data_IF_936295653961
#
_entry.id   IF_936295653961
#
_cell.length_a   1.000
_cell.length_b   1.000
_cell.length_c   1.000
_cell.angle_alpha   90.00
_cell.angle_beta   90.00
_cell.angle_gamma   90.00
#
_symmetry.space_group_name_H-M   'P 1'
#
loop_
_entity.id
_entity.type
_entity.pdbx_description
1 polymer ?
#
# COMPACT_ATOMS: atom_id res chain seq x y z
N UNK A 1 6.88 1.39 12.81
CA UNK A 1 7.05 0.49 11.53
C UNK A 1 8.12 -0.38 12.17
N UNK A 2 7.86 -1.65 12.12
CA UNK A 2 8.98 -2.67 12.27
C UNK A 2 9.75 -2.35 10.93
N UNK A 3 11.26 -2.98 11.34
CA UNK A 3 12.11 -2.72 10.30
C UNK A 3 12.25 -3.88 9.18
N UNK A 4 11.31 -3.55 8.10
CA UNK A 4 11.57 -4.41 6.82
C UNK A 4 10.13 -5.00 6.13
N UNK A 5 8.77 -4.07 7.24
CA UNK A 5 7.62 -4.44 6.92
C UNK A 5 6.77 -3.61 6.72
N UNK A 6 5.29 -3.74 5.78
CA UNK A 6 4.11 -2.35 5.85
C UNK A 6 3.25 -3.50 5.96
N UNK A 7 2.83 -3.18 6.95
CA UNK A 7 1.40 -3.38 7.63
C UNK A 7 0.38 -3.16 6.47
N UNK A 8 -0.60 -3.64 6.05
CA UNK A 8 -1.66 -3.69 4.68
C UNK A 8 -3.12 -3.94 5.59
N UNK A 9 -3.27 -4.60 6.67
CA UNK A 9 -4.64 -4.83 7.32
C UNK A 9 -4.47 -5.62 8.37
N UNK A 10 -5.76 -6.30 8.62
CA UNK A 10 -6.25 -7.28 10.14
C UNK A 10 -6.91 -8.48 9.41
N UNK A 11 -6.25 -9.32 9.71
CA UNK A 11 -7.36 -10.69 9.21
C UNK A 11 -7.68 -11.18 10.81
N UNK A 12 -7.46 -12.51 11.41
CA UNK A 12 -7.93 -13.11 12.55
C UNK A 12 -6.04 -12.10 13.31
N UNK A 13 -5.38 -11.42 12.61
CA UNK A 13 -4.16 -11.15 12.55
C UNK A 13 -3.64 -9.94 11.81
N UNK A 14 -2.57 -8.93 12.61
CA UNK A 14 -1.84 -8.30 11.50
C UNK A 14 -1.60 -8.90 10.69
N UNK A 15 -1.93 -8.59 9.66
CA UNK A 15 -1.19 -8.53 8.11
C UNK A 15 0.07 -7.72 8.18
N UNK A 16 1.37 -7.85 7.19
CA UNK A 16 2.60 -7.48 6.43
C UNK A 16 2.48 -7.61 5.11
N UNK A 17 3.21 -6.93 4.33
CA UNK A 17 4.05 -6.66 3.04
C UNK A 17 5.61 -7.20 3.59
N UNK A 18 5.90 -7.89 3.59
CA UNK A 18 8.08 -7.83 3.97
C UNK A 18 8.48 -7.14 2.40
N UNK A 19 9.18 -6.49 2.93
CA UNK A 19 10.04 -5.37 2.07
C UNK A 19 10.95 -6.28 1.10
N UNK A 20 11.59 -7.36 1.75
CA UNK A 20 12.44 -8.29 0.88
C UNK A 20 11.71 -9.04 -0.09
N UNK A 21 10.16 -9.30 -0.14
CA UNK A 21 9.68 -9.68 -1.31
C UNK A 21 8.86 -8.76 -1.82
N UNK A 22 8.83 -7.64 -1.31
CA UNK A 22 7.52 -6.54 -2.27
C UNK A 22 8.05 -5.94 -3.53
N UNK A 23 9.24 -6.81 -4.41
CA UNK A 23 9.19 -6.63 -5.86
C UNK A 23 8.37 -7.63 -6.84
N UNK A 24 7.76 -8.32 -5.85
CA UNK A 24 6.61 -9.23 -6.59
C UNK A 24 5.74 -8.17 -7.70
N UNK A 25 4.86 -8.39 -8.48
CA UNK A 25 4.06 -7.29 -9.13
C UNK A 25 2.68 -7.95 -8.02
N UNK A 26 1.67 -7.04 -7.69
CA UNK A 26 0.17 -7.28 -6.64
C UNK A 26 -0.51 -6.72 -7.55
N UNK A 27 -1.93 -6.98 -7.38
CA UNK A 27 -3.04 -6.46 -7.42
C UNK A 27 -3.89 -6.54 -6.73
N UNK A 28 -4.36 -4.74 -6.12
CA UNK A 28 -5.25 -4.86 -5.70
C UNK A 28 -6.81 -4.31 -6.43
N UNK A 29 -7.72 -5.69 -5.83
CA UNK A 29 -9.32 -5.87 -7.18
C UNK A 29 -10.55 -5.20 -5.85
N UNK A 30 -11.86 -4.84 -6.02
CA UNK A 30 -12.49 -4.73 -5.40
C UNK A 30 -13.59 -4.21 -6.02
N UNK A 31 -15.10 -4.05 -5.50
CA UNK A 31 -16.08 -2.98 -6.09
C UNK A 31 -15.31 -1.42 -5.55
N UNK A 32 -16.38 -0.85 -6.20
CA UNK A 32 -16.42 0.60 -5.65
C UNK A 32 -16.67 0.68 -3.99
N UNK A 33 -15.90 1.55 -3.70
CA UNK A 33 -16.32 2.01 -2.10
C UNK A 33 -15.82 0.54 -1.39
N UNK A 34 -14.85 -0.45 -1.55
CA UNK A 34 -14.42 -1.08 -1.08
C UNK A 34 -12.64 -0.63 -0.54
N UNK A 35 -12.43 0.41 -0.87
CA UNK A 35 -11.02 1.05 0.14
C UNK A 35 -9.71 0.82 -0.95
N UNK A 36 -9.81 0.30 -2.42
CA UNK A 36 -8.82 0.23 -3.22
C UNK A 36 -7.92 1.42 -3.46
N UNK A 37 -8.76 2.53 -3.55
CA UNK A 37 -7.65 3.86 -3.06
C UNK A 37 -6.93 4.00 -1.74
N UNK A 38 -7.61 3.20 -0.81
CA UNK A 38 -7.02 3.81 0.80
C UNK A 38 -5.93 2.52 0.76
N UNK A 39 -6.12 1.51 0.43
CA UNK A 39 -5.08 0.32 -0.08
C UNK A 39 -3.72 0.63 -0.68
N UNK A 40 -4.05 1.30 -1.42
CA UNK A 40 -3.09 2.05 -2.50
C UNK A 40 -1.89 3.13 -1.87
N UNK A 41 -2.76 3.91 -0.55
CA UNK A 41 -2.35 4.83 -0.11
C UNK A 41 -1.34 4.19 0.89
N UNK A 42 -2.10 3.67 1.86
CA UNK A 42 -1.41 2.48 2.67
C UNK A 42 0.20 2.03 2.55
N UNK A 43 -0.02 1.98 1.11
CA UNK A 43 1.21 0.68 0.32
C UNK A 43 2.18 2.31 -0.08
N UNK A 44 1.65 3.12 -0.14
CA UNK A 44 2.52 4.19 -1.10
C UNK A 44 3.36 4.24 0.00
N UNK A 45 2.68 5.39 0.85
CA UNK A 45 3.40 5.91 2.22
C UNK A 45 4.70 4.96 2.96
N UNK A 46 3.76 3.66 2.90
CA UNK A 46 4.60 2.54 3.48
C UNK A 46 5.66 2.50 2.85
N UNK A 47 5.77 2.30 1.53
CA UNK A 47 7.20 1.98 0.79
C UNK A 47 7.61 3.50 1.05
N UNK A 48 7.62 4.38 0.71
CA UNK A 48 8.25 5.98 0.60
C UNK A 48 8.55 5.91 2.42
N UNK A 49 8.14 5.77 3.26
CA UNK A 49 8.65 6.00 4.64
C UNK A 49 9.64 4.50 4.77
N UNK A 50 9.76 3.83 4.06
CA UNK A 50 11.02 2.76 4.25
C UNK A 50 12.28 3.12 3.11
N UNK A 51 12.13 4.78 2.63
CA UNK A 51 12.65 5.16 1.53
C UNK A 51 12.76 4.87 0.50
N UNK A 52 11.64 3.82 0.09
CA UNK A 52 11.63 3.11 -2.00
C UNK A 52 11.00 4.68 -2.60
N UNK A 53 11.51 5.33 -3.34
CA UNK A 53 10.58 6.40 -4.50
C UNK A 53 9.65 5.71 -5.21
N UNK A 54 8.05 6.16 -5.01
CA UNK A 54 7.06 5.64 -5.23
C UNK A 54 6.52 6.52 -6.41
N UNK A 55 6.35 5.56 -7.75
CA UNK A 55 5.33 6.35 -8.51
C UNK A 55 4.12 6.18 -8.62
N UNK A 56 2.64 6.82 -8.74
CA UNK A 56 1.48 6.45 -8.79
C UNK A 56 1.13 7.17 -9.98
N UNK A 57 -0.01 6.22 -10.85
CA UNK A 57 -0.60 6.75 -11.87
C UNK A 57 -2.10 6.81 -11.82
N UNK A 58 -2.76 8.27 -11.46
CA UNK A 58 -3.90 8.22 -10.44
C UNK A 58 -4.67 8.91 -12.07
N UNK A 59 -5.76 7.79 -12.45
CA UNK A 59 -6.34 8.07 -13.53
C UNK A 59 -7.49 9.05 -12.06
N UNK A 60 -8.18 8.65 -11.02
CA UNK A 60 -9.34 9.45 -10.46
C UNK A 60 -9.17 10.80 -10.22
N UNK A 61 -7.96 11.25 -9.49
CA UNK A 61 -7.75 11.71 -8.93
C UNK A 61 -7.85 11.28 -7.19
N UNK A 62 -7.56 10.68 -6.81
CA UNK A 62 -7.93 9.68 -5.58
C UNK A 62 -6.67 10.04 -4.51
N UNK A 63 -5.91 9.87 -5.25
CA UNK A 63 -4.24 9.83 -4.41
C UNK A 63 -3.56 10.78 -4.07
N UNK A 64 -4.40 11.83 -4.72
CA UNK A 64 -3.74 13.22 -4.05
C UNK A 64 -3.55 13.27 -2.11
N UNK A 65 -4.21 12.52 -1.54
CA UNK A 65 -4.46 12.60 -0.46
C UNK A 65 -2.79 12.03 0.52
N UNK A 66 -1.99 11.40 -0.17
CA UNK A 66 -0.94 10.76 -0.21
C UNK A 66 -0.02 11.57 1.22
N UNK A 67 0.17 11.23 2.16
CA UNK A 67 1.49 11.78 3.63
C UNK A 67 2.55 11.52 3.80
#
# INVERSE_FOLDING_TARGET
MSEGQIYVGTSTKKEYLLLALANRHGLIAGATGTGKTVSLQILAEGFSKAGVPVFCADVKGDLAGIS
#
